data_IF_119077705667
#
_entry.id   IF_119077705667
#
_cell.length_a   1.000
_cell.length_b   1.000
_cell.length_c   1.000
_cell.angle_alpha   90.00
_cell.angle_beta   90.00
_cell.angle_gamma   90.00
#
_symmetry.space_group_name_H-M   'P 1'
#
loop_
_entity.id
_entity.type
_entity.pdbx_description
1 polymer ?
#
# COMPACT_ATOMS: atom_id res chain seq x y z
N UNK A 1 -14.21 40.81 55.13
CA UNK A 1 -12.93 39.51 54.62
C UNK A 1 -13.44 38.55 54.30
N UNK A 2 -13.74 37.71 54.82
CA UNK A 2 -14.02 36.01 55.19
C UNK A 2 -14.64 35.71 53.74
N UNK A 3 -15.76 36.12 52.81
CA UNK A 3 -15.93 36.21 52.29
C UNK A 3 -15.61 36.63 50.43
N UNK A 4 -14.98 36.97 50.63
CA UNK A 4 -13.83 37.49 49.54
C UNK A 4 -13.00 36.77 49.47
N UNK A 5 -11.57 36.24 50.22
CA UNK A 5 -11.27 34.89 49.87
C UNK A 5 -11.65 33.91 50.04
N UNK A 6 -13.17 33.67 50.07
CA UNK A 6 -13.65 32.27 49.68
C UNK A 6 -14.16 32.40 47.98
N UNK A 7 -14.39 33.18 47.59
CA UNK A 7 -14.87 33.10 46.53
C UNK A 7 -13.39 33.34 45.68
N UNK A 8 -12.64 34.19 45.99
CA UNK A 8 -11.16 33.87 45.22
C UNK A 8 -10.89 32.47 45.67
N UNK A 9 -11.01 31.63 46.44
CA UNK A 9 -10.35 30.43 46.55
C UNK A 9 -11.46 29.45 45.69
N UNK A 10 -12.96 29.56 45.60
CA UNK A 10 -13.52 28.60 44.85
C UNK A 10 -13.18 29.27 43.41
N UNK A 11 -12.81 30.62 42.70
CA UNK A 11 -12.38 30.62 41.11
C UNK A 11 -11.34 30.31 41.05
N UNK A 12 -9.85 30.59 41.63
CA UNK A 12 -8.49 29.39 41.48
C UNK A 12 -8.76 28.51 41.32
N UNK A 13 -10.01 27.43 42.54
CA UNK A 13 -9.50 26.54 42.13
C UNK A 13 -10.80 25.81 40.30
N UNK A 14 -11.71 26.69 40.74
CA UNK A 14 -12.55 26.65 39.32
C UNK A 14 -11.60 26.53 37.87
N UNK A 15 -10.68 27.54 37.83
CA UNK A 15 -9.86 27.49 36.80
C UNK A 15 -8.56 26.59 36.86
N UNK A 16 -8.37 25.94 37.16
CA UNK A 16 -7.28 24.91 37.92
C UNK A 16 -8.18 23.69 37.37
N UNK A 17 -9.37 23.39 37.67
CA UNK A 17 -10.43 22.10 36.97
C UNK A 17 -10.11 22.86 35.37
N UNK A 18 -10.11 23.43 35.48
CA UNK A 18 -10.75 24.20 33.48
C UNK A 18 -9.20 23.57 32.52
N UNK A 19 -7.74 24.24 33.43
CA UNK A 19 -6.99 23.45 32.69
C UNK A 19 -6.41 22.08 32.52
N UNK A 20 -6.99 21.57 33.98
CA UNK A 20 -7.19 19.83 34.02
C UNK A 20 -7.72 19.57 32.68
N UNK A 21 -8.53 19.95 32.06
CA UNK A 21 -9.80 19.43 30.62
C UNK A 21 -9.08 19.20 30.30
N UNK A 22 -8.18 20.07 29.69
CA UNK A 22 -7.80 20.16 28.09
C UNK A 22 -6.54 19.51 28.01
N UNK A 23 -6.39 19.16 28.61
CA UNK A 23 -4.98 17.77 28.51
C UNK A 23 -5.35 16.49 28.34
N UNK A 24 -6.65 15.95 27.49
CA UNK A 24 -6.78 14.77 27.31
C UNK A 24 -7.24 14.57 26.07
N UNK A 25 -5.84 14.82 24.79
CA UNK A 25 -5.57 14.50 23.42
C UNK A 25 -4.61 13.52 23.85
N UNK A 26 -4.50 12.41 23.24
CA UNK A 26 -3.79 11.23 23.27
C UNK A 26 -2.34 12.08 22.74
N UNK A 27 -1.35 11.63 23.70
CA UNK A 27 0.09 12.23 23.63
C UNK A 27 0.52 11.39 22.27
N UNK A 28 0.88 12.03 21.30
CA UNK A 28 1.51 11.44 19.93
C UNK A 28 2.78 10.68 20.21
N UNK A 29 2.63 9.25 19.74
CA UNK A 29 3.45 8.00 19.93
C UNK A 29 2.81 7.55 21.05
N UNK A 30 1.78 7.51 21.89
CA UNK A 30 0.89 6.52 22.94
C UNK A 30 0.04 5.51 21.68
N UNK A 31 -0.28 4.04 22.53
CA UNK A 31 -0.71 3.64 21.95
C UNK A 31 -1.66 3.24 20.87
N UNK A 32 -2.50 4.44 21.35
CA UNK A 32 -3.92 5.58 21.12
C UNK A 32 -3.45 6.30 19.94
N UNK A 33 -2.38 7.08 19.50
CA UNK A 33 -2.05 7.38 18.85
C UNK A 33 -0.67 7.11 18.26
N UNK A 34 -0.11 6.28 17.42
CA UNK A 34 1.58 5.56 17.70
C UNK A 34 2.10 6.10 16.45
N UNK A 35 3.23 6.90 16.78
CA UNK A 35 3.98 7.32 15.96
C UNK A 35 4.48 6.74 14.77
N UNK A 36 5.22 6.88 13.86
CA UNK A 36 5.90 6.13 12.48
C UNK A 36 6.89 7.19 12.26
N UNK A 37 8.01 6.43 12.77
CA UNK A 37 9.53 7.09 12.85
C UNK A 37 10.02 7.26 11.66
N UNK A 38 10.63 8.37 10.85
CA UNK A 38 10.67 8.91 9.99
C UNK A 38 11.57 7.31 9.19
N UNK A 39 12.66 7.16 9.94
CA UNK A 39 13.74 6.31 9.87
C UNK A 39 12.72 4.46 9.24
N UNK A 40 11.89 4.30 9.94
CA UNK A 40 11.01 2.79 9.61
C UNK A 40 10.43 3.30 8.12
N UNK A 41 9.93 4.96 7.74
CA UNK A 41 9.84 4.88 6.77
C UNK A 41 10.29 4.56 5.72
N UNK A 42 10.93 5.26 5.74
CA UNK A 42 12.74 5.69 4.83
C UNK A 42 13.00 3.95 4.45
N UNK A 43 13.39 3.36 5.60
CA UNK A 43 13.72 1.56 5.27
C UNK A 43 12.86 0.91 5.01
N UNK A 44 11.65 0.42 5.45
CA UNK A 44 11.01 -0.27 5.39
C UNK A 44 9.77 -0.48 4.32
N UNK A 45 8.86 1.16 4.50
CA UNK A 45 7.77 1.54 3.36
C UNK A 45 8.06 2.30 2.32
N UNK A 46 9.48 2.78 2.37
CA UNK A 46 10.07 3.50 0.63
C UNK A 46 10.06 2.37 -0.27
N UNK A 47 10.91 1.63 0.14
CA UNK A 47 10.90 -0.03 -0.51
C UNK A 47 10.42 -0.27 -1.55
N UNK A 48 9.07 -0.45 -0.61
CA UNK A 48 7.97 -0.79 -1.20
C UNK A 48 7.09 0.16 -2.08
N UNK A 49 6.68 1.01 -1.34
CA UNK A 49 6.17 2.42 -2.58
C UNK A 49 6.70 2.06 -3.60
N UNK A 50 8.29 2.11 -3.64
CA UNK A 50 9.21 2.49 -5.13
C UNK A 50 8.77 1.03 -5.94
N UNK A 51 8.60 -0.11 -5.10
CA UNK A 51 8.56 -1.19 -6.26
C UNK A 51 6.90 -1.28 -6.64
N UNK A 52 6.38 -0.72 -6.15
CA UNK A 52 4.51 -0.11 -6.90
C UNK A 52 4.27 1.13 -7.77
N UNK A 53 5.05 1.94 -7.71
CA UNK A 53 5.41 3.22 -8.50
C UNK A 53 6.01 2.94 -9.34
N UNK A 54 6.49 1.89 -9.75
CA UNK A 54 7.97 2.12 -11.37
C UNK A 54 8.21 0.69 -11.98
N UNK A 55 7.94 0.90 -13.22
CA UNK A 55 8.27 -0.79 -14.04
C UNK A 55 9.56 -0.94 -14.31
N UNK A 56 10.17 -1.91 -13.77
CA UNK A 56 10.71 -2.42 -14.21
C UNK A 56 10.91 -3.12 -15.86
N UNK A 57 12.43 -3.34 -16.73
CA UNK A 57 12.62 -3.23 -17.69
C UNK A 57 13.06 -4.87 -17.37
N UNK A 58 12.67 -6.16 -17.95
CA UNK A 58 13.05 -7.41 -17.77
C UNK A 58 13.46 -7.87 -19.09
N UNK A 59 14.91 -8.46 -19.41
CA UNK A 59 14.82 -9.06 -20.33
C UNK A 59 15.10 -10.28 -20.35
N UNK A 60 13.78 -11.33 -21.29
CA UNK A 60 13.50 -12.48 -21.39
C UNK A 60 14.52 -13.12 -22.44
N UNK A 61 15.07 -14.01 -22.69
CA UNK A 61 15.67 -14.59 -23.73
C UNK A 61 14.65 -16.15 -24.16
N UNK A 62 15.15 -16.66 -25.14
CA UNK A 62 14.05 -17.67 -26.16
C UNK A 62 14.13 -18.71 -25.01
N UNK A 63 13.22 -19.22 -24.89
CA UNK A 63 12.63 -20.69 -23.58
C UNK A 63 12.66 -20.13 -22.37
N UNK A 64 12.59 -19.16 -22.04
CA UNK A 64 12.80 -18.38 -20.85
C UNK A 64 11.03 -18.27 -20.69
N UNK A 65 10.75 -17.99 -19.27
CA UNK A 65 9.31 -17.99 -18.40
C UNK A 65 9.12 -16.85 -17.50
N UNK A 66 8.69 -15.89 -17.98
CA UNK A 66 8.33 -15.01 -16.51
C UNK A 66 7.31 -14.51 -15.54
N UNK A 67 7.61 -15.42 -14.42
CA UNK A 67 6.55 -15.32 -13.65
C UNK A 67 6.17 -13.93 -12.92
N UNK A 68 5.04 -13.85 -12.62
CA UNK A 68 4.78 -12.70 -12.12
C UNK A 68 3.74 -12.59 -11.18
N UNK A 69 3.67 -12.48 -9.87
CA UNK A 69 2.67 -12.20 -8.71
C UNK A 69 1.21 -11.77 -9.11
N UNK A 70 0.13 -11.94 -8.07
CA UNK A 70 -0.96 -11.46 -8.54
C UNK A 70 -1.06 -10.39 -7.86
N UNK A 71 -1.54 -9.19 -9.32
CA UNK A 71 -1.92 -7.95 -9.05
C UNK A 71 -0.36 -7.46 -9.83
N UNK A 72 0.46 -7.90 -10.10
CA UNK A 72 1.65 -7.61 -10.80
C UNK A 72 1.32 -7.28 -12.40
N UNK A 73 1.26 -5.94 -13.08
CA UNK A 73 1.50 -5.48 -14.32
C UNK A 73 2.92 -5.67 -15.04
N UNK A 74 2.78 -5.95 -16.56
CA UNK A 74 3.46 -6.48 -17.64
C UNK A 74 2.95 -5.80 -19.08
N UNK A 75 4.35 -5.56 -19.66
CA UNK A 75 3.70 -4.91 -20.92
C UNK A 75 4.94 -5.36 -21.69
N UNK A 76 4.38 -5.92 -22.86
CA UNK A 76 5.40 -6.49 -23.77
C UNK A 76 5.58 -5.43 -24.57
N UNK A 77 6.94 -5.02 -24.46
CA UNK A 77 7.87 -3.69 -25.16
C UNK A 77 7.73 -4.12 -26.46
N UNK A 78 8.78 -5.49 -26.81
CA UNK A 78 9.48 -6.20 -28.02
C UNK A 78 9.41 -7.05 -27.79
N UNK A 79 9.54 -8.15 -29.10
CA UNK A 79 9.68 -9.38 -29.17
C UNK A 79 8.60 -9.85 -29.32
N UNK A 80 8.45 -11.40 -29.16
CA UNK A 80 6.86 -12.04 -29.07
C UNK A 80 7.16 -13.19 -27.93
N UNK A 81 6.03 -13.40 -27.25
CA UNK A 81 6.09 -14.04 -26.18
C UNK A 81 4.82 -15.27 -26.38
N UNK A 82 4.28 -16.05 -25.44
CA UNK A 82 2.52 -16.77 -25.35
C UNK A 82 2.45 -16.59 -23.90
N UNK A 83 1.17 -16.30 -23.97
CA UNK A 83 0.51 -17.03 -22.28
C UNK A 83 0.41 -18.38 -22.29
N UNK A 84 1.01 -18.67 -20.65
CA UNK A 84 1.08 -19.97 -20.05
C UNK A 84 0.12 -18.77 -18.85
N UNK A 85 -1.09 -20.47 -19.01
CA UNK A 85 -2.41 -19.61 -18.44
C UNK A 85 -2.53 -20.55 -17.12
N UNK A 86 -2.82 -20.88 -15.78
CA UNK A 86 -2.87 -21.63 -14.67
C UNK A 86 -4.68 -22.19 -15.02
N UNK A 87 -4.91 -23.43 -14.15
CA UNK A 87 -5.98 -23.64 -13.83
C UNK A 87 -7.47 -22.45 -13.67
N UNK A 88 -6.79 -21.70 -13.04
CA UNK A 88 -7.24 -20.29 -12.53
C UNK A 88 -7.75 -19.15 -13.77
N UNK A 89 -7.16 -19.31 -14.88
CA UNK A 89 -7.37 -18.78 -15.66
C UNK A 89 -5.98 -18.23 -16.13
N UNK A 90 -5.86 -17.58 -17.13
CA UNK A 90 -4.65 -16.24 -18.17
C UNK A 90 -4.55 -14.94 -17.69
N UNK A 91 -4.08 -14.20 -18.52
CA UNK A 91 -3.61 -12.85 -18.11
C UNK A 91 -5.02 -12.18 -18.25
N UNK A 92 -5.26 -10.98 -17.82
CA UNK A 92 -6.08 -9.98 -17.81
C UNK A 92 -5.43 -9.09 -18.40
N UNK A 93 -6.88 -8.79 -19.64
CA UNK A 93 -6.30 -7.61 -20.50
C UNK A 93 -6.82 -6.46 -20.04
N UNK A 94 -6.08 -5.39 -19.05
CA UNK A 94 -7.14 -4.41 -18.01
C UNK A 94 -7.92 -3.29 -19.80
N UNK A 95 -7.03 -2.99 -20.65
CA UNK A 95 -7.80 -2.25 -21.80
C UNK A 95 -9.20 -2.82 -22.62
N UNK A 96 -8.78 -4.32 -22.56
CA UNK A 96 -10.61 -4.72 -23.18
C UNK A 96 -11.25 -5.61 -22.28
N UNK A 97 -11.00 -5.82 -20.78
CA UNK A 97 -11.75 -6.37 -20.20
C UNK A 97 -11.44 -7.59 -20.41
N UNK A 98 -10.84 -8.43 -21.13
CA UNK A 98 -10.76 -9.51 -20.88
C UNK A 98 -9.42 -10.47 -20.62
N UNK A 99 -10.07 -11.80 -20.67
CA UNK A 99 -8.56 -12.69 -20.31
C UNK A 99 -8.29 -13.47 -21.59
N UNK A 100 -6.86 -13.53 -21.45
CA UNK A 100 -5.73 -13.82 -22.68
C UNK A 100 -5.59 -15.40 -22.26
N UNK A 101 -6.13 -16.42 -22.97
CA UNK A 101 -6.08 -18.05 -22.60
C UNK A 101 -4.62 -18.38 -22.99
N UNK A 102 -4.54 -20.03 -22.33
CA UNK A 102 -2.87 -20.66 -22.93
C UNK A 102 -2.82 -20.89 -23.98
N UNK A 103 -1.60 -20.37 -24.29
CA UNK A 103 -1.12 -20.78 -26.00
C UNK A 103 -1.16 -19.22 -26.46
N UNK A 104 -2.11 -18.36 -26.13
CA UNK A 104 -2.79 -17.20 -26.91
C UNK A 104 -0.98 -16.44 -26.97
N UNK A 105 -0.96 -15.49 -28.38
CA UNK A 105 0.30 -14.59 -28.24
C UNK A 105 -0.11 -13.15 -27.32
N UNK A 106 0.47 -12.95 -26.71
CA UNK A 106 0.69 -11.66 -25.99
C UNK A 106 1.09 -10.49 -26.93
N UNK A 107 0.04 -9.46 -26.62
CA UNK A 107 -0.21 -8.31 -27.60
C UNK A 107 0.53 -7.39 -27.00
N UNK A 108 1.20 -6.97 -27.91
CA UNK A 108 2.28 -5.49 -27.66
C UNK A 108 2.01 -4.18 -27.07
N UNK A 109 2.14 -3.53 -25.87
CA UNK A 109 1.86 -2.23 -26.08
C UNK A 109 0.98 -2.48 -24.76
N UNK A 110 0.08 -3.59 -24.78
CA UNK A 110 -1.06 -3.55 -23.63
C UNK A 110 -0.53 -3.96 -22.19
N UNK A 111 -1.28 -3.16 -21.05
CA UNK A 111 -1.17 -3.46 -20.46
C UNK A 111 -1.90 -5.18 -19.49
N UNK A 112 -1.00 -5.42 -19.11
CA UNK A 112 -1.59 -7.33 -18.91
C UNK A 112 -1.37 -7.23 -17.07
N UNK A 113 -2.09 -8.03 -16.71
CA UNK A 113 -2.31 -8.04 -14.96
C UNK A 113 -2.17 -9.53 -14.69
N UNK A 114 -1.97 -9.97 -14.26
CA UNK A 114 -1.66 -11.09 -13.34
C UNK A 114 -2.76 -11.54 -12.17
N UNK A 115 -3.92 -12.14 -12.89
CA UNK A 115 -5.44 -12.07 -11.91
C UNK A 115 -5.30 -12.75 -10.52
N UNK A 116 -4.32 -13.74 -10.53
CA UNK A 116 -4.48 -15.01 -9.99
C UNK A 116 -2.86 -15.34 -8.74
N UNK A 117 -2.64 -15.00 -8.12
CA UNK A 117 -1.50 -15.87 -6.95
C UNK A 117 -1.58 -17.26 -7.57
N UNK A 118 -0.16 -17.58 -8.26
CA UNK A 118 0.06 -18.60 -8.23
C UNK A 118 0.69 -19.18 -7.37
N UNK A 119 -0.17 -20.04 -6.29
CA UNK A 119 0.22 -20.74 -4.83
C UNK A 119 0.69 -21.71 -5.65
N UNK A 120 2.15 -22.06 -5.96
CA UNK A 120 2.39 -23.34 -6.01
C UNK A 120 2.86 -24.18 -4.51
N UNK A 121 2.28 -25.48 -3.62
CA UNK A 121 2.73 -26.25 -2.97
C UNK A 121 4.30 -26.81 -3.18
#
# INVERSE_FOLDING_TARGET
MKNLTKRVFAVTLALICLIAIVVSAAEPGSVEDPLISKSYVDTTLMPYINRVSSFTVVNVSAGQMLIGEAGCEIILRMGTATVIATEKGGLCDTTIGGDWPNGSAVPQTTILLFPYLTAEA
#
